data_IF_136135374072
#
_entry.id   IF_136135374072
#
_cell.length_a   1.000
_cell.length_b   1.000
_cell.length_c   1.000
_cell.angle_alpha   90.00
_cell.angle_beta   90.00
_cell.angle_gamma   90.00
#
_symmetry.space_group_name_H-M   'P 1'
#
loop_
_entity.id
_entity.type
_entity.pdbx_description
1 polymer ?
#
# COMPACT_ATOMS: atom_id res chain seq x y z
N UNK A 1 25.22 -16.93 28.25
CA UNK A 1 23.62 -16.38 27.72
C UNK A 1 24.05 -16.08 26.17
N UNK A 2 23.87 -17.61 24.83
CA UNK A 2 23.60 -17.33 23.42
C UNK A 2 22.49 -16.59 23.23
N UNK A 3 22.84 -15.10 22.32
CA UNK A 3 21.45 -14.78 21.58
C UNK A 3 21.10 -15.75 20.66
N UNK A 4 20.96 -16.31 20.42
CA UNK A 4 20.26 -17.17 18.89
C UNK A 4 19.58 -16.12 18.22
N UNK A 5 20.08 -15.25 17.15
CA UNK A 5 19.51 -14.35 16.14
C UNK A 5 18.75 -15.64 15.25
N UNK A 6 17.56 -15.65 14.60
CA UNK A 6 16.73 -16.40 14.22
C UNK A 6 17.02 -15.30 12.42
N UNK A 7 18.05 -16.03 12.01
CA UNK A 7 18.01 -15.44 10.62
C UNK A 7 16.80 -16.49 10.02
N UNK A 8 15.66 -15.21 9.68
CA UNK A 8 14.58 -15.91 8.77
C UNK A 8 15.14 -16.23 7.52
N UNK A 9 15.09 -17.10 6.88
CA UNK A 9 15.78 -17.75 5.64
C UNK A 9 15.05 -17.21 4.47
N UNK A 10 15.23 -16.54 3.70
CA UNK A 10 14.97 -15.90 2.50
C UNK A 10 14.42 -16.87 1.55
N UNK A 11 13.04 -17.33 1.51
CA UNK A 11 12.67 -18.69 0.74
C UNK A 11 13.38 -17.86 -0.63
N UNK A 12 13.71 -18.41 -1.68
CA UNK A 12 14.55 -18.19 -2.63
C UNK A 12 13.13 -18.31 -3.55
N UNK A 13 12.17 -17.07 -3.91
CA UNK A 13 10.94 -17.08 -4.66
C UNK A 13 11.16 -17.40 -5.92
N UNK A 14 10.62 -18.54 -7.07
CA UNK A 14 10.96 -18.29 -8.40
C UNK A 14 10.64 -17.02 -9.09
N UNK A 15 11.21 -16.55 -9.89
CA UNK A 15 11.72 -15.36 -10.43
C UNK A 15 10.28 -14.99 -11.77
N UNK A 16 9.39 -16.18 -11.74
CA UNK A 16 8.10 -16.29 -12.78
C UNK A 16 6.81 -15.92 -11.55
N UNK A 17 6.79 -15.56 -10.37
CA UNK A 17 5.90 -14.76 -9.46
C UNK A 17 6.42 -13.96 -9.66
N UNK A 18 4.90 -12.43 -10.12
CA UNK A 18 5.26 -10.85 -9.80
C UNK A 18 6.08 -10.81 -8.48
N UNK A 19 4.92 -10.92 -7.40
CA UNK A 19 5.40 -11.02 -5.96
C UNK A 19 4.95 -11.84 -5.45
N UNK A 20 5.67 -11.91 -3.95
CA UNK A 20 5.21 -12.94 -2.86
C UNK A 20 5.17 -12.18 -1.62
N UNK A 21 4.21 -12.75 -0.74
CA UNK A 21 3.98 -12.53 0.55
C UNK A 21 4.97 -13.37 1.71
N UNK A 22 5.91 -12.96 2.32
CA UNK A 22 6.24 -13.98 3.54
C UNK A 22 5.03 -14.36 4.38
N UNK A 23 4.81 -15.67 4.29
CA UNK A 23 4.28 -16.89 4.73
C UNK A 23 4.68 -17.02 6.15
N UNK A 24 4.06 -16.72 7.20
CA UNK A 24 4.21 -16.99 9.00
C UNK A 24 2.93 -17.41 9.64
N UNK A 25 3.29 -18.66 9.92
CA UNK A 25 1.93 -18.79 10.49
C UNK A 25 1.72 -18.00 12.20
N UNK A 26 2.93 -17.34 12.38
CA UNK A 26 2.55 -16.71 13.61
C UNK A 26 2.48 -15.03 13.40
N UNK A 27 2.40 -15.22 12.14
CA UNK A 27 1.93 -13.56 11.96
C UNK A 27 0.41 -13.70 11.79
N UNK A 28 -0.30 -14.27 12.70
CA UNK A 28 -1.78 -14.09 12.40
C UNK A 28 -2.34 -13.25 13.85
N UNK A 29 -3.31 -11.97 13.30
CA UNK A 29 -3.53 -11.24 13.83
C UNK A 29 -5.09 -10.80 13.97
N UNK A 30 -5.92 -10.85 15.36
CA UNK A 30 -7.19 -10.49 15.17
C UNK A 30 -7.83 -9.04 14.94
N UNK A 31 -7.96 -9.14 13.60
CA UNK A 31 -8.32 -7.92 12.83
C UNK A 31 -9.08 -7.05 14.00
N UNK A 32 -9.94 -7.29 14.73
CA UNK A 32 -10.78 -6.95 15.43
C UNK A 32 -10.15 -5.80 16.27
N UNK A 33 -9.28 -6.72 16.64
CA UNK A 33 -8.85 -6.21 18.03
C UNK A 33 -7.21 -5.27 17.33
N UNK A 34 -7.22 -5.41 16.43
CA UNK A 34 -6.62 -4.49 15.96
C UNK A 34 -6.55 -3.35 15.70
N UNK A 35 -8.14 -3.12 15.07
CA UNK A 35 -8.53 -1.56 14.95
C UNK A 35 -9.09 -1.35 15.47
N UNK A 36 -9.53 -2.41 16.85
CA UNK A 36 -9.84 -1.35 18.55
C UNK A 36 -8.78 -0.69 18.94
N UNK A 37 -7.37 -1.05 18.88
CA UNK A 37 -6.03 -0.78 19.54
C UNK A 37 -5.79 0.64 19.02
N UNK A 38 -6.49 0.90 17.52
CA UNK A 38 -6.37 2.02 17.00
C UNK A 38 -6.92 2.75 16.35
N UNK A 39 -7.97 2.61 17.42
CA UNK A 39 -9.70 3.27 16.85
C UNK A 39 -9.50 5.42 16.88
N UNK A 40 -8.71 5.57 16.98
CA UNK A 40 -8.05 7.34 16.96
C UNK A 40 -7.49 7.33 15.90
N UNK A 41 -6.85 6.41 15.28
CA UNK A 41 -6.10 7.12 14.05
C UNK A 41 -6.70 6.83 12.84
N UNK A 42 -6.17 8.12 12.02
CA UNK A 42 -6.77 8.40 10.86
C UNK A 42 -6.92 7.15 9.93
N UNK A 43 -6.18 6.35 10.11
CA UNK A 43 -6.21 5.33 8.55
C UNK A 43 -6.90 4.32 8.48
N UNK A 44 -7.36 4.11 9.84
CA UNK A 44 -8.44 3.27 9.96
C UNK A 44 -9.73 3.32 9.79
N UNK A 45 -9.90 4.55 9.62
CA UNK A 45 -11.44 4.90 9.32
C UNK A 45 -12.17 4.43 8.33
N UNK A 46 -13.08 4.08 8.37
CA UNK A 46 -13.85 3.36 7.66
C UNK A 46 -13.27 2.04 6.71
N UNK A 47 -12.19 1.29 7.15
CA UNK A 47 -11.43 0.69 6.76
C UNK A 47 -12.23 -0.81 6.50
N UNK A 48 -13.27 -1.07 6.89
CA UNK A 48 -14.09 -2.62 6.96
C UNK A 48 -15.07 -2.45 5.20
N UNK A 49 -15.78 -1.10 5.49
CA UNK A 49 -16.22 -0.54 4.35
C UNK A 49 -15.42 -0.65 2.89
N UNK A 50 -14.06 0.00 3.21
CA UNK A 50 -13.55 0.14 2.08
C UNK A 50 -12.90 -1.14 1.68
N UNK A 51 -12.18 -1.75 2.32
CA UNK A 51 -11.65 -3.32 2.54
C UNK A 51 -12.53 -4.19 1.59
N UNK A 52 -13.86 -4.08 1.64
CA UNK A 52 -14.92 -5.37 0.93
C UNK A 52 -15.17 -4.31 -0.22
N UNK A 53 -15.58 -3.01 -0.35
CA UNK A 53 -15.37 -2.67 -1.94
C UNK A 53 -14.05 -2.81 -3.18
N UNK A 54 -12.81 -3.04 -1.93
CA UNK A 54 -11.53 -3.49 -2.88
C UNK A 54 -12.11 -4.48 -3.20
N UNK A 55 -12.45 -5.97 -2.29
CA UNK A 55 -12.09 -7.23 -2.18
C UNK A 55 -13.17 -7.68 -2.96
N UNK A 56 -14.12 -6.96 -3.42
CA UNK A 56 -15.45 -7.27 -4.03
C UNK A 56 -15.09 -6.73 -5.65
N UNK A 57 -14.51 -5.34 -5.67
CA UNK A 57 -14.29 -5.31 -7.31
C UNK A 57 -13.27 -6.03 -7.86
N UNK A 58 -12.14 -6.82 -7.34
CA UNK A 58 -11.60 -7.46 -7.61
C UNK A 58 -12.10 -8.83 -7.83
N UNK A 59 -13.24 -9.14 -7.17
CA UNK A 59 -13.77 -10.91 -7.22
C UNK A 59 -14.78 -10.34 -8.43
N UNK A 60 -15.73 -9.55 -9.07
CA UNK A 60 -15.71 -9.26 -10.04
C UNK A 60 -14.98 -8.98 -11.11
N UNK A 61 -13.92 -8.93 -11.33
CA UNK A 61 -12.76 -8.71 -12.30
C UNK A 61 -13.03 -7.22 -12.89
N UNK A 62 -13.17 -5.72 -12.02
CA UNK A 62 -13.53 -4.91 -12.27
C UNK A 62 -11.66 -4.33 -12.14
N UNK A 63 -12.21 -3.25 -13.19
CA UNK A 63 -10.42 -2.30 -13.48
C UNK A 63 -10.15 -1.56 -12.38
N UNK A 64 -8.62 -2.03 -11.53
CA UNK A 64 -8.47 -0.79 -10.77
C UNK A 64 -8.81 0.35 -10.72
N UNK A 65 -9.61 1.15 -10.06
CA UNK A 65 -9.63 2.63 -10.13
C UNK A 65 -9.26 3.41 -9.39
N UNK A 66 -8.39 3.52 -8.20
CA UNK A 66 -7.77 3.82 -6.72
C UNK A 66 -8.79 3.42 -5.69
N UNK A 67 -9.58 2.40 -5.96
CA UNK A 67 -10.41 2.26 -4.43
C UNK A 67 -11.59 3.49 -5.01
N UNK A 68 -11.80 4.00 -6.10
CA UNK A 68 -12.94 5.12 -6.35
C UNK A 68 -14.44 4.42 -6.20
N UNK A 69 -14.66 2.83 -6.55
CA UNK A 69 -15.92 2.35 -6.79
C UNK A 69 -16.35 2.22 -5.00
N UNK A 70 -17.57 2.48 -4.49
CA UNK A 70 -18.61 2.49 -3.85
C UNK A 70 -19.48 1.32 -4.09
N UNK A 71 -19.79 0.23 -3.39
CA UNK A 71 -20.44 -0.18 -3.45
C UNK A 71 -21.83 -0.21 -2.48
N UNK A 72 -23.14 -0.60 -2.42
CA UNK A 72 -23.91 -0.86 -1.58
C UNK A 72 -23.81 -1.54 -0.47
N UNK A 73 -24.64 -1.63 0.56
CA UNK A 73 -24.86 -2.63 2.05
C UNK A 73 -25.03 -3.68 1.81
N UNK A 74 -25.74 -4.13 0.68
CA UNK A 74 -26.05 -5.01 0.40
C UNK A 74 -24.99 -6.05 -0.77
N UNK A 75 -24.27 -5.35 -1.80
CA UNK A 75 -23.61 -5.80 -2.05
C UNK A 75 -22.34 -6.27 -1.04
N UNK A 76 -21.72 -5.16 -0.58
CA UNK A 76 -20.85 -5.59 0.59
C UNK A 76 -21.18 -6.96 1.38
N UNK A 77 -22.09 -7.21 1.70
CA UNK A 77 -22.64 -8.47 2.23
C UNK A 77 -22.16 -9.48 1.68
N UNK A 78 -22.55 -9.44 0.19
CA UNK A 78 -22.18 -10.93 -0.60
C UNK A 78 -20.74 -11.33 -0.60
N UNK A 79 -19.67 -10.88 0.21
CA UNK A 79 -18.16 -11.06 0.40
C UNK A 79 -18.37 -11.75 2.21
N UNK A 80 -18.28 -12.51 2.29
CA UNK A 80 -17.86 -12.54 3.86
C UNK A 80 -16.37 -13.22 4.82
N UNK A 81 -16.20 -12.92 5.29
CA UNK A 81 -14.51 -13.26 6.11
C UNK A 81 -14.77 -14.44 6.54
N UNK A 82 -13.89 -15.32 5.89
CA UNK A 82 -14.01 -16.86 6.99
C UNK A 82 -13.62 -16.41 8.63
N UNK A 83 -12.54 -15.90 8.48
CA UNK A 83 -12.00 -15.88 10.51
C UNK A 83 -11.09 -14.24 10.26
N UNK A 84 -12.15 -13.38 11.19
CA UNK A 84 -11.33 -12.09 11.45
C UNK A 84 -10.54 -12.29 12.07
N UNK A 85 -10.33 -13.16 13.28
CA UNK A 85 -9.57 -13.26 14.54
C UNK A 85 -8.49 -13.90 14.38
N UNK A 86 -8.47 -14.60 12.87
CA UNK A 86 -7.07 -15.15 12.50
C UNK A 86 -6.36 -14.45 11.19
N UNK A 87 -6.70 -13.82 10.93
CA UNK A 87 -5.94 -12.65 9.41
C UNK A 87 -4.10 -12.66 9.81
N UNK A 88 -3.67 -13.45 8.30
CA UNK A 88 -2.55 -13.50 8.00
C UNK A 88 -2.17 -11.97 7.93
N UNK A 89 -0.80 -11.32 8.43
CA UNK A 89 -0.27 -10.50 8.58
C UNK A 89 1.27 -10.44 8.06
N UNK A 90 1.72 -10.41 6.40
CA UNK A 90 2.88 -10.68 6.20
C UNK A 90 3.46 -9.41 6.59
N UNK A 91 4.63 -9.68 6.90
CA UNK A 91 6.01 -8.75 7.46
C UNK A 91 6.42 -8.33 5.89
N UNK A 92 6.80 -8.71 4.93
CA UNK A 92 7.69 -8.87 3.79
C UNK A 92 6.60 -8.95 2.86
N UNK A 93 6.46 -7.75 1.35
CA UNK A 93 6.38 -7.74 0.43
C UNK A 93 7.90 -7.82 -1.05
N UNK A 94 7.45 -9.00 -1.75
CA UNK A 94 8.46 -9.28 -2.34
C UNK A 94 8.26 -9.06 -4.00
N UNK A 95 8.55 -8.01 -4.53
CA UNK A 95 8.25 -7.58 -5.81
C UNK A 95 9.29 -8.11 -6.83
N UNK A 96 9.07 -8.68 -8.00
CA UNK A 96 9.88 -9.11 -9.00
C UNK A 96 9.37 -7.93 -9.94
N UNK A 97 10.33 -7.67 -10.96
CA UNK A 97 10.52 -6.36 -11.79
C UNK A 97 11.77 -7.12 -12.70
N UNK A 98 11.37 -6.13 -14.11
CA UNK A 98 12.69 -6.07 -14.73
C UNK A 98 13.28 -5.09 -14.95
N UNK A 99 14.83 -4.80 -14.79
CA UNK A 99 15.63 -3.90 -15.12
C UNK A 99 16.16 -3.41 -16.71
N UNK A 100 16.05 -2.32 -16.58
CA UNK A 100 16.19 -1.75 -18.25
C UNK A 100 17.69 -2.73 -18.82
N UNK A 101 18.06 -3.34 -18.38
CA UNK A 101 19.13 -4.43 -19.54
C UNK A 101 18.18 -5.67 -19.72
N UNK A 102 17.39 -5.89 -19.18
CA UNK A 102 16.14 -6.91 -19.63
C UNK A 102 16.51 -7.87 -18.44
N UNK A 103 17.46 -7.75 -17.33
CA UNK A 103 17.36 -8.75 -15.92
C UNK A 103 16.13 -8.87 -15.30
N UNK A 104 15.90 -9.54 -14.67
CA UNK A 104 14.60 -9.49 -13.37
C UNK A 104 15.78 -9.39 -12.17
N UNK A 105 15.17 -8.36 -11.17
CA UNK A 105 15.73 -8.09 -10.16
C UNK A 105 14.58 -8.33 -9.03
N UNK A 106 14.72 -8.36 -7.38
CA UNK A 106 14.00 -7.98 -6.55
C UNK A 106 14.33 -6.56 -5.71
N UNK A 107 11.94 -6.26 -5.31
CA UNK A 107 12.33 -5.28 -4.25
C UNK A 107 11.85 -6.01 -3.07
N UNK A 108 12.56 -5.69 -2.05
CA UNK A 108 12.03 -5.88 -0.82
C UNK A 108 11.19 -5.37 0.07
N UNK A 109 9.91 -5.16 0.59
CA UNK A 109 9.08 -4.11 1.21
C UNK A 109 9.04 -4.63 2.46
N UNK A 110 8.85 -3.95 3.51
CA UNK A 110 8.27 -3.89 4.90
C UNK A 110 7.21 -2.98 5.27
N UNK A 111 6.22 -3.58 6.09
CA UNK A 111 5.20 -2.94 6.48
C UNK A 111 6.00 -2.04 7.78
N UNK A 112 5.10 -0.88 7.76
CA UNK A 112 6.22 0.16 8.57
C UNK A 112 7.48 0.65 8.68
N UNK A 113 8.10 0.57 7.43
CA UNK A 113 9.40 0.98 7.84
C UNK A 113 9.34 2.62 6.18
N UNK A 114 7.97 2.50 6.29
CA UNK A 114 7.35 4.00 5.01
C UNK A 114 8.07 3.47 3.91
N UNK A 115 8.51 1.99 3.49
CA UNK A 115 8.43 1.72 1.89
C UNK A 115 7.38 2.34 1.19
N UNK A 116 7.67 2.80 -0.46
CA UNK A 116 6.94 3.03 -1.07
C UNK A 116 6.90 1.96 -2.58
N UNK A 117 5.93 2.05 -2.95
CA UNK A 117 5.25 1.49 -4.23
C UNK A 117 4.95 2.25 -5.01
N UNK A 118 4.76 2.00 -6.31
CA UNK A 118 4.48 2.24 -8.17
C UNK A 118 4.02 1.44 -8.43
N UNK A 119 3.24 1.82 -9.15
CA UNK A 119 1.95 1.41 -9.76
C UNK A 119 1.37 2.32 -11.13
N UNK A 120 1.32 1.45 -12.28
CA UNK A 120 0.76 2.26 -13.32
C UNK A 120 -0.66 3.25 -13.37
N UNK A 121 -0.53 4.39 -13.04
CA UNK A 121 -1.60 5.37 -13.59
C UNK A 121 -2.83 5.00 -14.86
N UNK A 122 -3.90 4.60 -14.11
CA UNK A 122 -4.94 4.98 -15.22
C UNK A 122 -5.51 6.55 -15.44
N UNK A 123 -4.64 7.57 -15.30
CA UNK A 123 -4.78 8.64 -15.59
C UNK A 123 -5.04 9.21 -17.07
N UNK A 124 -5.78 9.76 -17.50
CA UNK A 124 -5.84 10.24 -19.17
C UNK A 124 -5.92 12.02 -19.70
N UNK A 125 -5.11 12.31 -20.66
CA UNK A 125 -4.35 13.45 -21.09
C UNK A 125 -3.35 13.64 -21.63
N UNK A 126 -2.86 14.62 -21.69
CA UNK A 126 -1.53 15.05 -22.11
C UNK A 126 -0.35 15.03 -21.46
N UNK A 127 -0.98 15.82 -20.12
CA UNK A 127 0.11 15.88 -18.95
C UNK A 127 -0.55 14.93 -17.87
N UNK A 128 -0.89 13.38 -18.17
CA UNK A 128 -1.17 12.50 -17.10
C UNK A 128 0.09 12.01 -16.52
N UNK A 129 0.47 11.84 -15.80
CA UNK A 129 1.28 11.53 -14.93
C UNK A 129 1.34 9.90 -14.65
N UNK A 130 2.12 9.43 -15.51
CA UNK A 130 2.01 7.59 -15.72
C UNK A 130 1.93 6.30 -14.74
N UNK A 131 2.21 7.17 -13.15
CA UNK A 131 2.41 6.19 -12.52
C UNK A 131 1.41 7.19 -11.11
N UNK A 132 1.36 6.08 -10.30
CA UNK A 132 0.52 6.43 -8.88
C UNK A 132 1.82 5.91 -8.16
N UNK A 133 1.71 6.36 -6.32
CA UNK A 133 2.62 6.39 -6.06
C UNK A 133 2.17 6.09 -4.67
N UNK A 134 2.39 5.11 -4.11
CA UNK A 134 1.73 4.75 -2.27
C UNK A 134 2.69 4.51 -1.27
N UNK A 135 2.50 4.86 0.05
CA UNK A 135 3.62 4.38 1.19
C UNK A 135 2.95 3.02 1.54
N UNK A 136 3.83 1.91 1.40
CA UNK A 136 3.42 0.54 2.06
C UNK A 136 3.15 1.01 4.02
N UNK A 137 1.87 0.80 4.30
CA UNK A 137 1.52 0.40 5.34
C UNK A 137 1.38 -0.80 6.18
N UNK A 138 1.00 -1.82 5.70
CA UNK A 138 0.94 -3.11 6.00
C UNK A 138 0.17 -4.25 4.73
N UNK A 139 0.63 -5.10 4.52
CA UNK A 139 -0.05 -5.91 3.89
C UNK A 139 -0.99 -7.42 4.74
N UNK A 140 -1.74 -7.78 4.32
CA UNK A 140 -2.55 -8.79 4.46
C UNK A 140 -2.79 -9.81 3.95
N UNK A 141 -3.69 -10.94 4.45
CA UNK A 141 -4.25 -11.81 3.51
C UNK A 141 -5.44 -12.32 3.67
N UNK A 142 -6.54 -11.89 3.74
CA UNK A 142 -8.27 -12.68 3.84
C UNK A 142 -8.50 -13.98 3.26
N UNK A 143 -9.17 -14.37 3.91
CA UNK A 143 -9.71 -15.92 3.20
C UNK A 143 -11.25 -15.18 3.45
N UNK A 144 -11.85 -15.13 1.88
CA UNK A 144 -13.30 -14.79 2.32
C UNK A 144 -14.42 -15.77 0.97
N UNK A 145 -15.30 -15.87 1.20
CA UNK A 145 -16.42 -16.80 0.87
C UNK A 145 -16.93 -15.36 -0.36
N UNK A 146 -17.17 -15.53 -1.46
CA UNK A 146 -18.23 -15.13 -2.64
C UNK A 146 -18.75 -16.03 -3.26
N UNK A 147 -20.10 -15.91 -3.53
CA UNK A 147 -20.42 -16.84 -4.66
C UNK A 147 -20.63 -18.41 -4.23
N UNK A 148 -20.37 -18.65 -2.58
CA UNK A 148 -20.64 -20.00 -2.41
C UNK A 148 -18.76 -20.48 -2.87
N UNK A 149 -17.74 -19.78 -3.42
CA UNK A 149 -16.45 -20.28 -3.50
C UNK A 149 -15.39 -19.50 -2.10
N UNK A 150 -14.62 -20.15 -1.58
CA UNK A 150 -13.98 -19.46 -0.61
C UNK A 150 -12.53 -19.38 -1.76
N UNK A 151 -12.13 -18.14 -1.43
CA UNK A 151 -11.03 -17.23 -2.22
C UNK A 151 -9.64 -16.85 -0.92
N UNK A 152 -8.68 -16.63 -1.15
CA UNK A 152 -7.43 -16.19 -0.25
C UNK A 152 -7.01 -14.75 -1.39
N UNK A 153 -7.21 -13.79 -0.96
CA UNK A 153 -7.04 -12.66 -1.24
C UNK A 153 -5.84 -11.84 -0.47
N UNK A 154 -4.58 -12.13 -1.48
CA UNK A 154 -3.79 -10.46 -1.05
C UNK A 154 -4.32 -9.14 -1.15
N UNK A 155 -3.56 -8.41 -0.21
CA UNK A 155 -4.08 -7.05 0.03
C UNK A 155 -3.09 -6.10 0.42
N UNK A 156 -2.48 -5.24 0.37
CA UNK A 156 -1.65 -4.30 0.58
C UNK A 156 -2.23 -2.67 0.67
N UNK A 157 -2.09 -2.76 2.09
CA UNK A 157 -2.84 -1.38 2.56
C UNK A 157 -1.78 -0.28 2.94
N UNK A 158 -2.29 0.85 2.08
CA UNK A 158 -1.37 1.89 1.59
C UNK A 158 -1.90 3.39 1.53
N UNK A 159 -0.99 4.49 1.92
CA UNK A 159 -1.32 6.14 2.00
C UNK A 159 -0.63 6.70 0.55
N UNK A 160 -1.66 7.24 -0.10
CA UNK A 160 -1.18 7.48 -1.37
C UNK A 160 -0.48 9.01 -1.45
N UNK A 161 0.00 8.87 -2.40
CA UNK A 161 0.93 10.26 -3.08
C UNK A 161 0.44 11.06 -4.07
N UNK A 162 -0.27 12.28 -3.92
CA UNK A 162 -1.05 13.15 -5.05
C UNK A 162 0.61 13.65 -5.65
N UNK A 163 0.26 13.81 -7.23
CA UNK A 163 1.60 14.80 -8.04
C UNK A 163 1.19 16.07 -7.26
N UNK A 164 2.46 16.74 -6.98
CA UNK A 164 2.63 18.55 -6.88
C UNK A 164 1.41 18.77 -7.90
N UNK A 165 0.60 19.62 -7.86
CA UNK A 165 -0.17 20.59 -8.71
C UNK A 165 0.67 21.55 -9.48
N UNK A 166 0.52 21.84 -11.01
CA UNK A 166 1.23 23.13 -11.27
C UNK A 166 3.07 22.82 -11.72
N UNK A 167 3.44 21.64 -10.55
CA UNK A 167 4.96 21.46 -11.00
C UNK A 167 5.58 20.50 -12.38
N UNK A 168 6.17 21.17 -13.19
CA UNK A 168 6.74 20.87 -14.10
C UNK A 168 7.73 19.72 -14.13
N UNK A 169 7.89 18.64 -14.57
CA UNK A 169 8.56 16.98 -14.52
C UNK A 169 9.22 16.92 -15.83
N UNK A 170 9.72 16.34 -15.91
CA UNK A 170 10.34 15.26 -17.12
C UNK A 170 12.13 15.43 -17.68
N UNK A 171 12.44 14.52 -18.53
CA UNK A 171 13.56 14.42 -19.04
C UNK A 171 13.61 16.21 -19.84
N UNK A 172 12.84 16.53 -20.63
CA UNK A 172 13.22 18.20 -21.13
C UNK A 172 13.06 18.86 -20.23
N UNK A 173 13.10 18.82 -18.85
CA UNK A 173 13.00 19.68 -17.70
C UNK A 173 14.62 19.56 -17.03
N UNK A 174 14.79 18.29 -17.00
CA UNK A 174 15.99 17.81 -15.93
C UNK A 174 15.12 17.73 -14.99
N UNK A 175 14.14 17.10 -14.42
CA UNK A 175 13.40 17.72 -13.24
C UNK A 175 12.93 16.27 -12.71
N UNK A 176 12.80 15.73 -11.12
CA UNK A 176 11.97 14.32 -10.72
C UNK A 176 11.05 14.77 -10.75
N UNK A 177 9.99 14.18 -10.88
CA UNK A 177 8.73 14.26 -10.50
C UNK A 177 8.28 14.55 -8.91
N UNK A 178 7.91 15.78 -8.76
CA UNK A 178 7.49 15.67 -7.31
C UNK A 178 5.87 15.37 -6.59
N UNK A 179 6.12 15.02 -5.23
CA UNK A 179 4.69 14.56 -4.97
C UNK A 179 4.50 14.72 -3.47
N UNK A 180 3.21 14.61 -2.58
CA UNK A 180 2.65 15.33 -1.77
C UNK A 180 1.81 13.81 -1.19
N UNK A 181 1.88 13.45 0.03
CA UNK A 181 0.63 12.55 0.66
C UNK A 181 -0.44 13.41 0.10
N UNK A 182 -1.59 12.90 0.13
CA UNK A 182 -2.93 13.38 -0.25
C UNK A 182 -3.77 13.80 1.33
N UNK A 183 -3.85 14.63 2.06
CA UNK A 183 -4.70 15.02 3.44
C UNK A 183 -5.32 14.10 3.90
N UNK A 184 -5.16 13.52 5.16
CA UNK A 184 -6.00 12.80 5.61
C UNK A 184 -7.50 13.40 6.16
N UNK A 185 -7.55 14.40 5.72
CA UNK A 185 -9.33 15.21 5.30
C UNK A 185 -9.85 14.62 4.20
N UNK A 186 -9.01 14.11 3.57
CA UNK A 186 -9.83 14.19 1.90
C UNK A 186 -10.05 12.48 2.21
N UNK A 187 -11.26 12.40 0.76
CA UNK A 187 -11.44 10.62 0.53
C UNK A 187 -10.60 10.04 -0.57
N UNK A 188 -9.76 9.14 -0.01
CA UNK A 188 -8.72 8.68 -0.78
C UNK A 188 -7.65 8.84 0.19
N UNK A 189 -7.06 9.31 0.77
CA UNK A 189 -5.75 9.49 1.74
C UNK A 189 -5.18 7.83 1.68
N UNK A 190 -5.95 7.01 1.91
CA UNK A 190 -5.64 5.42 1.98
C UNK A 190 -6.75 4.50 1.63
N UNK A 191 -5.75 3.94 1.06
CA UNK A 191 -6.56 2.60 0.53
C UNK A 191 -5.92 1.25 0.39
N UNK A 192 -6.83 0.51 -0.74
CA UNK A 192 -6.41 -1.08 -0.80
C UNK A 192 -5.55 -1.06 -2.41
N UNK A 193 -4.45 -2.09 -2.26
CA UNK A 193 -3.92 -2.45 -3.76
C UNK A 193 -3.46 -3.79 -3.93
N UNK A 194 -4.10 -3.82 -5.16
CA UNK A 194 -3.65 -6.06 -5.09
C UNK A 194 -2.38 -5.89 -5.73
N UNK A 195 -1.70 -6.62 -4.28
CA UNK A 195 0.05 -6.78 -4.99
C UNK A 195 0.30 -7.20 -6.19
N UNK A 196 -0.37 -7.77 -7.37
CA UNK A 196 -0.21 -7.54 -8.51
C UNK A 196 -0.17 -6.30 -9.27
N UNK A 197 -1.08 -5.29 -8.61
CA UNK A 197 -0.68 -4.19 -9.90
C UNK A 197 0.59 -3.43 -9.33
N UNK A 198 1.64 -3.80 -8.37
CA UNK A 198 2.55 -3.20 -7.96
C UNK A 198 3.77 -3.17 -8.95
N UNK A 199 4.70 -1.96 -9.61
CA UNK A 199 5.33 -2.41 -10.92
C UNK A 199 6.96 -2.61 -10.17
N UNK A 200 7.08 -1.36 -8.97
CA UNK A 200 8.52 -2.16 -8.06
C UNK A 200 8.31 -1.14 -7.09
N UNK A 201 9.17 -1.02 -5.74
CA UNK A 201 9.27 -0.19 -5.04
C UNK A 201 9.99 1.03 -5.99
N UNK A 202 10.13 2.44 -5.01
CA UNK A 202 10.62 3.91 -5.27
C UNK A 202 10.90 4.68 -4.46
N UNK A 203 11.90 5.33 -4.54
CA UNK A 203 12.42 6.19 -3.30
C UNK A 203 12.04 7.24 -3.57
N UNK A 204 11.75 7.87 -2.14
CA UNK A 204 11.33 8.85 -2.12
C UNK A 204 11.99 10.01 -1.36
N UNK A 205 12.67 10.98 -1.87
CA UNK A 205 13.64 12.09 -1.52
C UNK A 205 13.06 13.03 -1.63
N UNK A 206 12.96 13.52 0.51
CA UNK A 206 12.77 14.62 0.60
C UNK A 206 12.62 16.06 0.30
N UNK A 207 11.53 16.65 0.08
CA UNK A 207 12.20 18.40 -0.61
C UNK A 207 12.61 18.91 0.97
N UNK A 208 13.93 18.86 1.50
CA UNK A 208 14.36 19.67 2.28
C UNK A 208 13.92 20.94 2.73
N UNK A 209 13.70 21.90 1.24
CA UNK A 209 13.53 23.03 1.38
C UNK A 209 12.45 23.88 1.72
N UNK A 210 11.27 22.75 1.17
CA UNK A 210 10.10 22.78 1.84
C UNK A 210 9.50 22.48 3.28
N UNK A 211 10.34 21.95 4.17
CA UNK A 211 10.04 21.41 5.32
C UNK A 211 8.97 20.21 5.43
N UNK A 212 8.91 20.31 7.04
CA UNK A 212 8.00 19.63 7.30
C UNK A 212 6.74 19.93 7.86
N UNK A 213 5.59 19.15 7.55
CA UNK A 213 3.89 20.00 7.71
C UNK A 213 3.34 18.58 8.93
N UNK A 214 2.39 19.22 9.48
CA UNK A 214 1.11 18.43 10.29
C UNK A 214 -0.17 18.75 9.68
N UNK A 215 -0.38 19.11 8.11
CA UNK A 215 -1.13 19.54 7.53
C UNK A 215 -1.58 18.44 6.76
N UNK A 216 -1.22 17.25 6.72
CA UNK A 216 -1.42 16.20 5.59
C UNK A 216 -2.02 14.81 6.72
N UNK A 217 -1.66 14.93 7.61
CA UNK A 217 -2.27 13.79 8.89
C UNK A 217 -2.00 14.49 10.01
N UNK A 218 -2.70 14.09 11.20
CA UNK A 218 -2.50 14.63 12.55
C UNK A 218 -0.98 14.77 12.92
N UNK A 219 -0.70 15.68 13.91
CA UNK A 219 0.64 15.05 14.75
C UNK A 219 0.75 14.29 15.42
N UNK A 220 1.87 13.39 15.68
CA UNK A 220 1.81 12.41 16.24
C UNK A 220 2.11 11.08 15.61
N UNK A 221 2.31 9.68 16.76
CA UNK A 221 2.13 8.35 16.12
C UNK A 221 0.77 8.21 15.03
N UNK A 222 1.40 7.42 14.19
CA UNK A 222 0.08 6.82 13.30
C UNK A 222 0.53 5.45 12.77
N UNK A 223 -0.39 4.90 12.24
CA UNK A 223 0.09 3.23 11.36
C UNK A 223 0.55 4.14 9.87
N UNK A 224 -0.18 4.94 9.67
CA UNK A 224 0.51 5.33 8.49
C UNK A 224 1.85 6.20 8.26
N UNK A 225 2.51 6.51 9.16
CA UNK A 225 4.13 6.64 9.48
C UNK A 225 4.79 5.72 9.58
N UNK A 226 6.15 5.64 9.32
CA UNK A 226 7.42 5.13 10.12
C UNK A 226 7.24 4.89 11.11
N UNK A 227 7.57 4.46 12.00
CA UNK A 227 8.11 4.33 13.58
C UNK A 227 9.03 4.99 13.99
N UNK A 228 8.52 6.27 15.09
CA UNK A 228 9.20 7.45 15.40
C UNK A 228 8.83 8.42 14.75
N UNK A 229 8.43 8.66 13.49
CA UNK A 229 8.28 9.93 13.13
C UNK A 229 6.85 10.52 13.73
N UNK A 230 6.72 11.89 13.93
CA UNK A 230 5.61 12.58 14.22
C UNK A 230 4.80 13.78 13.36
N UNK A 231 5.38 13.71 12.22
CA UNK A 231 5.06 14.87 10.80
C UNK A 231 5.56 14.28 9.43
N UNK A 232 4.38 14.41 8.92
CA UNK A 232 5.51 14.36 7.36
C UNK A 232 6.37 15.50 6.72
N UNK A 233 6.69 14.99 5.44
CA UNK A 233 7.31 16.46 4.58
C UNK A 233 6.25 16.68 3.94
N UNK A 234 6.43 17.98 3.84
CA UNK A 234 5.81 18.59 2.37
C UNK A 234 5.25 17.80 1.31
N UNK A 235 6.83 17.25 0.70
CA UNK A 235 6.76 17.14 -0.14
C UNK A 235 8.08 16.39 -0.76
N UNK A 236 8.04 15.32 -1.87
CA UNK A 236 9.45 14.59 -2.32
C UNK A 236 9.34 14.58 -3.52
N UNK A 237 10.79 13.92 -3.71
CA UNK A 237 11.15 14.02 -5.57
C UNK A 237 10.99 12.16 -5.47
N UNK A 238 10.58 11.58 -6.84
CA UNK A 238 10.40 10.67 -6.91
C UNK A 238 12.23 10.49 -7.27
N UNK A 239 12.49 9.46 -6.72
CA UNK A 239 13.61 8.52 -7.50
C UNK A 239 13.55 6.78 -7.92
N UNK A 240 13.69 6.54 -9.43
CA UNK A 240 13.36 5.24 -9.78
C UNK A 240 14.59 4.78 -10.62
#
# INVERSE_FOLDING_TARGET
>A
MTVTEFEEREESVPLTKHYHLSHSFHNAVSLPAFLNDHSGDPAIKDFIPNLKDHLLARLRKLEYDGDKRIFTSDERHSVQFVNLNHVSMPKQLQVNFTTYDIRCDKHTLRSGRGDTIMMYSREQGTDAHPFWYAQLIRAWVFRVYYEGVEHDMDVVWVRWLGVEPGYQWGIGKARLPKVGFIPDSESGAFGFVDPALVIRACHLIPVFTEGRTDSLLRRGPSLARPNDEVDDWASYYVNM
#
